data_IF_123054459570
#
_entry.id   IF_123054459570
#
_cell.length_a   1.000
_cell.length_b   1.000
_cell.length_c   1.000
_cell.angle_alpha   90.00
_cell.angle_beta   90.00
_cell.angle_gamma   90.00
#
_symmetry.space_group_name_H-M   'P 1'
#
loop_
_entity.id
_entity.type
_entity.pdbx_description
1 polymer ?
#
# COMPACT_ATOMS: atom_id res chain seq x y z
N UNK A 1 10.38 7.97 18.85
CA UNK A 1 10.77 7.23 17.93
C UNK A 1 11.41 7.74 16.57
N UNK A 2 12.88 7.49 16.64
CA UNK A 2 13.88 8.76 15.78
C UNK A 2 13.59 8.00 14.41
N UNK A 3 13.45 8.50 13.31
CA UNK A 3 13.29 8.65 11.67
C UNK A 3 14.13 9.05 10.99
N UNK A 4 15.83 8.98 11.54
CA UNK A 4 16.99 9.87 11.20
C UNK A 4 17.65 8.17 10.74
N UNK A 5 16.86 7.07 10.07
CA UNK A 5 17.57 5.52 9.82
C UNK A 5 16.48 4.89 8.84
N UNK A 6 15.33 5.88 8.37
CA UNK A 6 14.33 5.15 7.50
C UNK A 6 14.94 5.29 5.82
N UNK A 7 16.01 4.90 5.14
CA UNK A 7 16.27 4.89 4.21
C UNK A 7 15.26 4.23 3.17
N UNK A 8 15.16 4.59 1.83
CA UNK A 8 14.26 4.58 1.15
C UNK A 8 14.25 2.19 1.24
N UNK A 9 14.58 2.06 1.12
CA UNK A 9 15.11 0.55 1.20
C UNK A 9 14.39 0.02 2.28
N UNK A 10 14.45 0.59 3.29
CA UNK A 10 13.52 0.35 4.96
C UNK A 10 12.49 0.37 4.81
N UNK A 11 12.20 1.36 4.01
CA UNK A 11 10.21 1.47 3.50
C UNK A 11 9.92 0.17 2.81
N UNK A 12 10.80 0.41 1.58
CA UNK A 12 10.46 -0.59 0.71
C UNK A 12 10.86 -2.57 1.07
N UNK A 13 12.09 -2.77 2.38
CA UNK A 13 12.22 -3.57 2.78
C UNK A 13 10.93 -3.88 3.61
N UNK A 14 10.27 -3.09 4.84
CA UNK A 14 8.87 -3.46 5.45
C UNK A 14 7.63 -3.75 4.96
N UNK A 15 7.64 -3.21 3.88
CA UNK A 15 6.59 -3.44 2.59
C UNK A 15 6.77 -4.95 1.76
N UNK A 16 7.79 -5.07 1.46
CA UNK A 16 8.04 -6.62 1.02
C UNK A 16 7.76 -7.52 2.37
N UNK A 17 8.47 -7.16 3.53
CA UNK A 17 7.75 -8.37 4.88
C UNK A 17 6.65 -8.46 4.82
N UNK A 18 5.58 -7.78 4.99
CA UNK A 18 4.10 -7.41 5.09
C UNK A 18 3.40 -8.09 3.77
N UNK A 19 4.38 -8.12 3.02
CA UNK A 19 3.69 -9.05 1.41
C UNK A 19 4.06 -10.68 2.05
N UNK A 20 5.17 -10.59 2.68
CA UNK A 20 5.55 -11.78 2.74
C UNK A 20 4.90 -12.58 3.48
N UNK A 21 4.56 -11.86 4.40
CA UNK A 21 3.20 -13.13 5.10
C UNK A 21 2.32 -13.19 4.76
N UNK A 22 1.50 -12.40 4.19
CA UNK A 22 -0.06 -12.64 2.97
C UNK A 22 -0.08 -13.35 2.44
N UNK A 23 1.50 -13.51 1.53
CA UNK A 23 1.17 -14.79 0.47
C UNK A 23 0.85 -16.02 0.98
N UNK A 24 1.48 -16.65 2.00
CA UNK A 24 1.58 -17.61 2.02
C UNK A 24 -0.07 -18.01 3.00
N UNK A 25 -0.69 -17.07 3.66
CA UNK A 25 -2.08 -17.11 4.19
C UNK A 25 -3.26 -16.92 2.89
N UNK A 26 -3.12 -16.23 1.95
CA UNK A 26 -4.11 -16.16 0.74
C UNK A 26 -3.86 -17.75 0.26
N UNK A 27 -2.37 -18.24 -0.09
CA UNK A 27 -2.28 -19.55 -0.80
C UNK A 27 -3.48 -20.87 -0.24
N UNK A 28 -3.03 -20.49 1.07
CA UNK A 28 -3.48 -21.49 2.35
C UNK A 28 -5.18 -21.13 1.87
N UNK A 29 -5.45 -20.36 1.89
CA UNK A 29 -7.26 -19.70 1.83
C UNK A 29 -7.36 -20.11 0.46
N UNK A 30 -6.84 -20.23 -0.51
CA UNK A 30 -7.13 -20.75 -2.08
C UNK A 30 -7.04 -22.41 -1.97
N UNK A 31 -6.10 -23.20 -1.38
CA UNK A 31 -5.95 -24.61 -1.23
C UNK A 31 -7.04 -24.84 -0.12
N UNK A 32 -7.51 -24.27 0.94
CA UNK A 32 -8.71 -24.58 1.18
C UNK A 32 -10.22 -24.30 1.35
N UNK A 33 -10.43 -23.54 0.60
CA UNK A 33 -11.66 -23.35 -0.84
C UNK A 33 -12.28 -24.59 -1.88
N UNK A 34 -10.56 -24.84 -2.30
CA UNK A 34 -10.21 -26.03 -3.15
C UNK A 34 -10.97 -27.64 -2.57
N UNK A 35 -10.32 -27.74 -1.21
CA UNK A 35 -11.06 -28.62 -0.14
C UNK A 35 -12.33 -28.15 0.18
N UNK A 36 -12.88 -27.55 0.54
CA UNK A 36 -13.89 -27.50 0.30
C UNK A 36 -15.09 -27.51 -0.24
N UNK A 37 -14.57 -27.36 -1.43
CA UNK A 37 -15.73 -27.83 -2.77
C UNK A 37 -15.53 -29.14 -3.31
N UNK A 38 -14.50 -29.44 -2.80
CA UNK A 38 -14.82 -31.33 -3.08
C UNK A 38 -15.55 -32.00 -2.00
N UNK A 39 -15.58 -31.27 -0.71
CA UNK A 39 -16.52 -32.32 0.45
C UNK A 39 -17.45 -31.60 0.33
N UNK A 40 -17.97 -30.79 -0.43
CA UNK A 40 -19.61 -29.92 -0.95
C UNK A 40 -19.53 -30.94 -2.19
N UNK A 41 -19.27 -31.12 -2.85
CA UNK A 41 -19.36 -32.38 -4.09
C UNK A 41 -19.34 -31.44 -4.71
N UNK A 42 -19.00 -30.32 -4.99
CA UNK A 42 -19.36 -29.64 -6.29
C UNK A 42 -17.76 -29.83 -6.83
N UNK A 43 -17.55 -29.48 -8.47
CA UNK A 43 -16.23 -29.17 -9.09
C UNK A 43 -15.97 -28.54 -9.03
N UNK A 44 -14.35 -28.39 -8.39
CA UNK A 44 -14.05 -27.01 -8.23
C UNK A 44 -13.69 -26.47 -10.07
N UNK A 45 -13.82 -24.99 -9.98
CA UNK A 45 -13.33 -24.45 -11.39
C UNK A 45 -12.26 -23.78 -11.53
N UNK A 46 -11.34 -24.60 -11.84
CA UNK A 46 -10.04 -23.90 -12.05
C UNK A 46 -10.16 -22.60 -12.63
N UNK A 47 -10.65 -22.36 -13.47
CA UNK A 47 -10.96 -20.75 -14.25
C UNK A 47 -11.51 -19.76 -12.81
N UNK A 48 -12.04 -19.97 -11.93
CA UNK A 48 -12.35 -18.80 -10.69
C UNK A 48 -11.46 -18.75 -9.98
N UNK A 49 -10.48 -19.97 -9.46
CA UNK A 49 -9.41 -19.91 -8.42
C UNK A 49 -8.10 -19.43 -9.46
N UNK A 50 -7.99 -19.22 -10.89
CA UNK A 50 -6.94 -18.70 -11.66
C UNK A 50 -7.51 -17.05 -11.29
N UNK A 51 -8.39 -16.72 -11.62
CA UNK A 51 -9.26 -15.44 -11.79
C UNK A 51 -9.10 -14.64 -10.72
N UNK A 52 -9.16 -15.10 -9.42
CA UNK A 52 -9.18 -14.53 -8.00
C UNK A 52 -7.86 -14.55 -7.59
N UNK A 53 -7.05 -15.35 -8.14
CA UNK A 53 -5.31 -15.24 -7.60
C UNK A 53 -4.98 -14.47 -8.95
N UNK A 54 -5.17 -13.84 -10.05
CA UNK A 54 -4.88 -12.86 -10.72
C UNK A 54 -5.38 -11.48 -10.24
N UNK A 55 -6.70 -11.12 -9.79
CA UNK A 55 -6.62 -10.37 -9.16
C UNK A 55 -6.15 -9.96 -7.72
N UNK A 56 -5.64 -10.92 -7.22
CA UNK A 56 -4.95 -10.60 -5.88
C UNK A 56 -3.75 -10.39 -6.19
N UNK A 57 -2.72 -11.13 -7.29
CA UNK A 57 -1.79 -10.26 -7.85
C UNK A 57 -2.05 -9.13 -8.10
N UNK A 58 -2.46 -8.53 -9.20
CA UNK A 58 -2.35 -7.59 -9.58
C UNK A 58 -2.95 -6.46 -8.61
N UNK A 59 -3.59 -6.81 -7.65
CA UNK A 59 -4.17 -5.08 -7.00
C UNK A 59 -2.64 -4.81 -5.77
N UNK A 60 -2.22 -6.22 -5.75
CA UNK A 60 -0.98 -5.73 -4.83
C UNK A 60 0.28 -5.45 -5.52
N UNK A 61 0.42 -5.86 -7.06
CA UNK A 61 1.43 -5.19 -7.81
C UNK A 61 0.65 -3.14 -7.80
N UNK A 62 -0.24 -3.54 -8.46
CA UNK A 62 -0.62 -1.88 -8.40
C UNK A 62 -0.16 -0.63 -7.07
N UNK A 63 -0.84 -1.46 -6.11
CA UNK A 63 -0.06 -1.02 -4.96
C UNK A 63 0.99 -0.24 -5.17
N UNK A 64 2.03 -2.07 -5.03
CA UNK A 64 3.88 -1.49 -4.53
C UNK A 64 4.02 -0.76 -5.90
N UNK A 65 3.54 -0.63 -7.11
CA UNK A 65 3.75 0.59 -7.84
C UNK A 65 3.04 1.90 -7.41
N UNK A 66 2.02 2.17 -6.93
CA UNK A 66 1.39 3.59 -6.59
C UNK A 66 2.20 4.19 -5.32
N UNK A 67 2.44 3.14 -4.24
CA UNK A 67 3.44 3.45 -3.25
C UNK A 67 4.51 4.34 -3.61
N UNK A 68 5.28 2.91 -4.49
CA UNK A 68 6.84 3.38 -5.21
C UNK A 68 6.85 4.92 -5.68
N UNK A 69 5.65 5.24 -6.50
CA UNK A 69 5.90 6.43 -7.05
C UNK A 69 5.44 7.46 -6.29
N UNK A 70 4.27 7.38 -5.14
CA UNK A 70 4.02 8.52 -4.15
C UNK A 70 5.41 8.70 -3.22
N UNK A 71 6.30 7.75 -3.15
CA UNK A 71 7.67 7.89 -2.55
C UNK A 71 8.45 8.56 -3.44
N UNK A 72 8.65 8.58 -4.31
CA UNK A 72 9.51 9.08 -5.40
C UNK A 72 9.38 10.40 -5.85
N UNK A 73 8.14 10.74 -5.69
CA UNK A 73 7.43 11.88 -5.84
C UNK A 73 7.99 12.95 -4.77
N UNK A 74 7.30 12.13 -3.45
CA UNK A 74 7.70 12.68 -2.45
C UNK A 74 9.28 13.48 -2.32
N UNK A 75 10.41 12.53 -1.88
CA UNK A 75 11.68 13.09 -2.63
C UNK A 75 11.97 14.20 -3.50
N UNK A 76 11.73 13.47 -4.99
CA UNK A 76 12.02 14.14 -5.56
C UNK A 76 11.41 15.76 -5.56
N UNK A 77 10.35 15.97 -4.75
CA UNK A 77 9.20 17.45 -4.68
C UNK A 77 10.15 17.46 -3.15
N UNK A 78 10.70 16.99 -2.31
CA UNK A 78 11.28 17.19 -1.00
C UNK A 78 12.77 17.73 -1.41
N UNK A 79 13.39 17.64 -2.27
CA UNK A 79 15.00 17.73 -2.56
C UNK A 79 14.75 18.85 -3.71
N UNK A 80 14.31 18.90 -4.54
CA UNK A 80 14.22 20.17 -4.93
C UNK A 80 13.34 21.29 -5.20
N UNK A 81 12.25 21.33 -4.44
CA UNK A 81 11.11 22.43 -4.13
C UNK A 81 10.55 22.50 -2.92
N UNK A 82 11.48 22.00 -1.58
CA UNK A 82 11.05 22.16 -0.79
C UNK A 82 11.61 23.76 0.25
N UNK A 83 10.59 24.49 0.55
CA UNK A 83 10.37 25.94 0.42
C UNK A 83 10.76 26.66 1.72
N UNK A 84 10.75 25.50 2.86
CA UNK A 84 10.80 25.75 4.39
C UNK A 84 11.17 24.66 5.16
N UNK A 85 11.85 24.39 5.69
CA UNK A 85 12.35 22.92 6.36
C UNK A 85 11.51 23.08 8.02
N UNK A 86 10.43 22.19 7.87
CA UNK A 86 9.51 21.43 8.87
C UNK A 86 9.80 21.27 10.23
N UNK A 87 10.47 21.77 11.37
CA UNK A 87 10.63 20.73 12.60
C UNK A 87 10.30 19.78 12.94
N UNK A 88 10.69 18.25 12.81
CA UNK A 88 9.69 17.27 13.39
C UNK A 88 9.59 17.92 14.98
N UNK A 89 9.59 18.46 15.69
CA UNK A 89 9.50 18.47 17.57
C UNK A 89 8.46 19.99 17.25
N UNK A 90 8.64 20.77 16.60
CA UNK A 90 7.35 21.74 16.30
C UNK A 90 5.90 21.47 16.73
N UNK A 91 4.75 21.42 17.32
CA UNK A 91 3.42 21.10 17.37
C UNK A 91 2.79 21.82 16.04
N UNK A 92 2.99 23.18 15.99
CA UNK A 92 2.94 23.78 14.05
C UNK A 92 3.10 23.12 13.14
N UNK A 93 4.07 22.29 12.93
CA UNK A 93 4.32 21.64 11.63
C UNK A 93 3.17 20.81 11.16
N UNK A 94 2.62 19.94 12.48
CA UNK A 94 1.73 19.02 12.28
C UNK A 94 0.29 19.26 12.50
N UNK A 95 0.07 20.61 12.90
CA UNK A 95 -1.38 20.99 12.76
C UNK A 95 -1.24 21.77 11.09
N UNK A 96 0.03 22.32 10.64
CA UNK A 96 -0.45 22.28 9.30
C UNK A 96 -0.71 21.42 9.06
N UNK A 97 0.37 20.47 9.07
CA UNK A 97 0.43 19.00 8.41
C UNK A 97 -1.36 18.33 8.27
N UNK A 98 -1.83 18.11 9.27
CA UNK A 98 -3.14 18.52 9.24
C UNK A 98 -4.75 18.81 8.22
N UNK A 99 -3.90 19.71 8.66
CA UNK A 99 -5.08 21.06 7.51
C UNK A 99 -4.48 21.12 5.80
N UNK A 100 -3.90 20.84 5.88
CA UNK A 100 -2.95 20.97 4.71
C UNK A 100 -3.56 19.38 3.94
N UNK A 101 -3.42 18.48 4.56
CA UNK A 101 -3.97 16.89 4.27
C UNK A 101 -5.43 17.17 4.15
N UNK A 102 -5.93 17.12 5.07
CA UNK A 102 -7.58 17.68 4.87
C UNK A 102 -8.33 18.27 3.75
N UNK A 103 -7.68 19.35 3.18
CA UNK A 103 -7.77 20.36 2.37
C UNK A 103 -7.51 19.79 1.14
N UNK A 104 -6.32 19.07 0.86
CA UNK A 104 -6.12 18.42 -0.28
C UNK A 104 -6.82 17.22 -0.60
N UNK A 105 -6.47 16.49 0.11
CA UNK A 105 -7.73 15.21 -0.04
C UNK A 105 -9.46 15.82 -0.24
N UNK A 106 -10.05 16.88 0.13
CA UNK A 106 -11.09 17.41 -0.31
C UNK A 106 -11.26 17.53 -1.29
N UNK A 107 -10.46 18.64 -1.72
CA UNK A 107 -9.96 18.98 -3.27
C UNK A 107 -10.05 17.77 -4.36
N UNK A 108 -9.30 16.48 -4.25
CA UNK A 108 -8.60 15.74 -5.12
C UNK A 108 -10.30 14.83 -4.49
N UNK A 109 -11.00 14.63 -3.92
CA UNK A 109 -11.69 13.90 -3.61
C UNK A 109 -13.16 14.81 -4.58
N UNK A 110 -13.07 15.95 -4.46
CA UNK A 110 -14.25 17.04 -5.28
C UNK A 110 -13.79 16.95 -6.38
N UNK A 111 -12.86 17.19 -7.27
CA UNK A 111 -12.19 16.44 -8.39
C UNK A 111 -12.75 15.30 -8.59
N UNK A 112 -12.64 14.13 -8.42
CA UNK A 112 -12.81 12.48 -8.95
C UNK A 112 -14.25 12.29 -8.80
N UNK A 113 -15.48 13.46 -8.52
CA UNK A 113 -16.73 13.16 -8.99
C UNK A 113 -17.16 14.38 -10.25
#
# INVERSE_FOLDING_TARGET
MSLRGLSLVDVGVCMVVDVQWLFPLFLGLVCAEYVALILKGHPPRFAESLNSLSHGIITEMVKVLTMGLEVSLYITIYNKYRLINLPWDNPITWYCALLGVDFAYYWAHRASH
#
